data_IF_230278580443
#
_entry.id   IF_230278580443
#
_cell.length_a   1.000
_cell.length_b   1.000
_cell.length_c   1.000
_cell.angle_alpha   90.00
_cell.angle_beta   90.00
_cell.angle_gamma   90.00
#
_symmetry.space_group_name_H-M   'P 1'
#
loop_
_entity.id
_entity.type
_entity.pdbx_description
1 polymer ?
#
# COMPACT_ATOMS: atom_id res chain seq x y z
N UNK A 1 16.76 15.87 -1.27
CA UNK A 1 15.64 15.99 -1.51
C UNK A 1 14.42 15.81 -0.20
N UNK A 2 14.09 17.05 0.12
CA UNK A 2 13.21 17.60 1.38
C UNK A 2 12.02 16.54 1.43
N UNK A 3 12.09 15.19 1.80
CA UNK A 3 11.02 14.02 1.74
C UNK A 3 9.90 14.50 2.69
N UNK A 4 10.23 15.88 3.55
CA UNK A 4 9.12 15.76 4.81
C UNK A 4 7.96 16.48 4.07
N UNK A 5 7.42 17.27 3.24
CA UNK A 5 6.31 17.80 3.10
C UNK A 5 5.61 17.30 1.86
N UNK A 6 6.11 15.80 1.51
CA UNK A 6 5.14 15.35 0.05
C UNK A 6 4.05 14.30 0.51
N UNK A 7 4.48 13.88 1.52
CA UNK A 7 3.98 12.23 2.28
C UNK A 7 3.62 12.65 3.65
N UNK A 8 2.23 11.58 3.85
CA UNK A 8 1.87 11.65 5.04
C UNK A 8 2.53 10.43 6.25
N UNK A 9 2.53 9.07 5.10
CA UNK A 9 2.87 7.77 5.84
C UNK A 9 4.50 7.50 5.06
N UNK A 10 4.92 6.37 6.15
CA UNK A 10 6.46 6.20 5.54
C UNK A 10 6.74 4.96 5.25
N UNK A 11 5.26 4.48 5.42
CA UNK A 11 5.29 2.61 4.93
C UNK A 11 3.93 2.49 3.72
N UNK A 12 3.88 3.65 2.80
CA UNK A 12 2.95 3.42 1.27
C UNK A 12 3.49 2.69 0.86
N UNK A 13 5.25 2.74 0.58
CA UNK A 13 5.64 2.23 -0.45
C UNK A 13 5.66 0.64 -0.20
N UNK A 14 5.96 0.16 0.71
CA UNK A 14 5.71 -1.29 1.14
C UNK A 14 4.00 -1.54 0.20
N UNK A 15 3.28 -1.34 0.03
CA UNK A 15 2.24 -1.69 -1.26
C UNK A 15 2.33 -1.67 -2.32
N UNK A 16 3.56 -0.82 -3.07
CA UNK A 16 4.26 -0.66 -4.49
C UNK A 16 5.70 -1.65 -4.63
N UNK A 17 6.27 -2.40 -3.34
CA UNK A 17 7.60 -3.02 -3.72
C UNK A 17 7.33 -4.19 -4.99
N UNK A 18 6.19 -4.97 -5.09
CA UNK A 18 5.80 -5.63 -6.11
C UNK A 18 5.16 -5.18 -7.40
N UNK A 19 5.59 -5.65 -8.76
CA UNK A 19 5.45 -4.60 -9.90
C UNK A 19 4.35 -5.06 -10.37
N UNK A 20 2.87 -5.19 -9.55
CA UNK A 20 2.07 -5.59 -9.53
C UNK A 20 0.82 -4.44 -10.56
N UNK A 21 1.42 -3.00 -10.13
CA UNK A 21 1.32 -1.65 -10.86
C UNK A 21 1.44 -2.04 -12.33
N UNK A 22 2.75 -2.82 -12.35
CA UNK A 22 2.98 -2.79 -14.74
C UNK A 22 2.09 -3.66 -14.85
N UNK A 23 1.37 -4.68 -14.24
CA UNK A 23 0.19 -5.50 -15.02
C UNK A 23 -1.10 -4.78 -14.76
N UNK A 24 -1.28 -4.36 -13.90
CA UNK A 24 -2.79 -3.64 -13.94
C UNK A 24 -2.65 -2.03 -14.74
N UNK A 25 -1.93 -1.91 -14.89
CA UNK A 25 -1.45 -0.55 -15.71
C UNK A 25 -2.00 -0.64 -17.05
N UNK A 26 -1.42 -1.87 -17.49
CA UNK A 26 -2.31 -1.95 -18.86
C UNK A 26 -3.48 -2.98 -18.80
N UNK A 27 -4.79 -2.48 -19.80
CA UNK A 27 -5.51 -2.98 -19.81
C UNK A 27 -5.66 -4.71 -20.28
N UNK A 28 -4.97 -5.11 -21.14
CA UNK A 28 -4.78 -6.69 -21.25
C UNK A 28 -4.37 -7.45 -20.22
N UNK A 29 -2.89 -6.70 -19.68
CA UNK A 29 -2.50 -7.10 -18.73
C UNK A 29 -3.18 -7.31 -17.59
N UNK A 30 -4.20 -6.41 -17.24
CA UNK A 30 -5.12 -6.24 -16.07
C UNK A 30 -6.07 -7.59 -16.29
N UNK A 31 -6.45 -7.65 -17.27
CA UNK A 31 -7.87 -8.79 -17.65
C UNK A 31 -6.93 -9.81 -17.08
N UNK A 32 -5.62 -10.22 -18.24
CA UNK A 32 -5.36 -11.59 -18.09
C UNK A 32 -5.04 -11.60 -16.74
N UNK A 33 -4.19 -11.02 -15.70
CA UNK A 33 -4.08 -10.90 -14.36
C UNK A 33 -4.78 -11.73 -13.44
N UNK A 34 -6.56 -10.45 -13.75
CA UNK A 34 -7.62 -10.90 -13.20
C UNK A 34 -7.97 -12.46 -13.40
N UNK A 35 -7.81 -12.74 -14.74
CA UNK A 35 -8.63 -14.17 -14.93
C UNK A 35 -7.69 -15.16 -14.37
N UNK A 36 -6.21 -15.01 -14.29
CA UNK A 36 -5.43 -15.61 -13.36
C UNK A 36 -5.80 -16.09 -12.33
N UNK A 37 -5.98 -14.94 -11.51
CA UNK A 37 -5.85 -14.77 -10.36
C UNK A 37 -7.47 -15.30 -9.89
N UNK A 38 -8.21 -15.03 -10.36
CA UNK A 38 -9.37 -15.39 -9.90
C UNK A 38 -9.77 -16.83 -9.87
N UNK A 39 -9.34 -17.74 -10.95
CA UNK A 39 -8.93 -19.11 -11.11
C UNK A 39 -7.91 -19.69 -9.90
N UNK A 40 -6.96 -18.94 -9.27
CA UNK A 40 -6.28 -18.98 -7.75
C UNK A 40 -7.46 -19.24 -7.34
N UNK A 41 -7.86 -18.10 -6.63
CA UNK A 41 -8.68 -17.61 -5.25
C UNK A 41 -9.96 -18.38 -5.62
N UNK A 42 -11.18 -19.14 -6.73
CA UNK A 42 -11.86 -19.83 -6.49
C UNK A 42 -11.22 -21.03 -6.48
N UNK A 43 -10.23 -21.91 -6.40
CA UNK A 43 -9.60 -23.20 -5.71
C UNK A 43 -8.77 -22.90 -4.55
N UNK A 44 -8.82 -22.27 -4.38
CA UNK A 44 -8.25 -21.58 -2.41
C UNK A 44 -8.79 -20.82 -1.87
N UNK A 45 -10.13 -20.58 -2.05
CA UNK A 45 -11.07 -20.18 -1.37
C UNK A 45 -11.44 -20.08 0.17
N UNK A 46 -11.34 -21.04 0.31
CA UNK A 46 -11.80 -21.97 1.92
C UNK A 46 -10.28 -21.27 2.73
N UNK A 47 -9.28 -20.59 2.04
CA UNK A 47 -8.71 -20.31 2.99
C UNK A 47 -8.99 -18.49 3.19
N UNK A 48 -9.69 -18.04 2.54
CA UNK A 48 -9.82 -16.68 3.07
C UNK A 48 -10.30 -15.98 3.95
N UNK A 49 -11.50 -16.29 4.83
CA UNK A 49 -11.45 -16.30 5.45
C UNK A 49 -10.87 -16.53 7.35
N UNK A 50 -10.09 -17.50 6.90
CA UNK A 50 -9.33 -17.67 7.73
C UNK A 50 -7.48 -16.39 8.09
N UNK A 51 -7.65 -16.32 7.09
CA UNK A 51 -6.73 -14.64 6.87
C UNK A 51 -6.78 -13.64 8.09
N UNK A 52 -6.03 -13.33 8.90
CA UNK A 52 -4.52 -13.64 8.47
C UNK A 52 -3.54 -14.55 9.18
N UNK A 53 -5.18 -15.52 9.93
CA UNK A 53 -3.99 -16.70 11.02
C UNK A 53 -3.72 -17.67 9.85
N UNK A 54 -4.12 -18.19 8.93
CA UNK A 54 -3.46 -19.09 8.20
C UNK A 54 -3.00 -18.10 7.05
N UNK A 55 -1.60 -18.30 6.20
CA UNK A 55 -1.63 -17.88 4.57
C UNK A 55 -1.19 -18.98 3.81
N UNK A 56 -2.09 -18.43 2.51
CA UNK A 56 -1.91 -19.16 1.20
C UNK A 56 -1.19 -18.37 0.12
N UNK A 57 0.23 -19.10 0.08
CA UNK A 57 1.58 -18.55 -0.90
C UNK A 57 0.34 -17.68 -2.40
N UNK A 58 -0.61 -19.26 -2.61
CA UNK A 58 -1.00 -18.56 -4.03
C UNK A 58 -2.05 -18.00 -3.80
N UNK A 59 -2.19 -17.05 -2.85
CA UNK A 59 -3.15 -15.50 -2.55
C UNK A 59 -2.54 -14.52 -2.32
N UNK A 60 -1.44 -14.68 -1.99
CA UNK A 60 -0.35 -13.11 -2.26
C UNK A 60 -0.92 -11.92 -2.32
N UNK A 61 -1.25 -12.40 -3.92
CA UNK A 61 -1.64 -10.80 -4.10
C UNK A 61 -3.35 -10.65 -3.89
N UNK A 62 -3.63 -11.50 -3.28
CA UNK A 62 -5.31 -11.08 -2.87
C UNK A 62 -4.81 -10.77 -1.86
N UNK A 63 -3.97 -10.71 -0.67
CA UNK A 63 -3.90 -10.29 0.76
C UNK A 63 -2.91 -9.01 0.25
N UNK A 64 -2.19 -8.81 -0.98
CA UNK A 64 -1.37 -7.30 -1.04
C UNK A 64 -3.11 -6.33 -1.10
N UNK A 65 -3.95 -6.97 -2.11
CA UNK A 65 -5.05 -6.76 -2.44
C UNK A 65 -5.68 -5.85 -0.80
N UNK A 66 -6.34 -6.68 -0.25
CA UNK A 66 -6.70 -6.22 1.01
C UNK A 66 -6.21 -5.29 1.79
N UNK A 67 -4.83 -6.06 2.37
CA UNK A 67 -4.02 -4.93 2.87
C UNK A 67 -3.83 -3.61 2.76
N UNK A 68 -4.27 -3.09 1.35
CA UNK A 68 -3.77 -2.07 0.56
C UNK A 68 -5.43 -1.41 0.97
N UNK A 69 -6.42 -1.87 0.48
CA UNK A 69 -7.96 -1.79 0.99
C UNK A 69 -7.95 -1.79 2.54
N UNK A 70 -7.42 -2.08 3.38
CA UNK A 70 -7.60 -1.81 4.63
C UNK A 70 -6.91 -0.67 5.15
N UNK A 71 -5.37 -0.36 4.65
CA UNK A 71 -4.67 0.56 5.12
C UNK A 71 -5.33 2.00 4.79
N UNK A 72 -6.10 1.81 4.11
CA UNK A 72 -6.82 2.76 3.04
C UNK A 72 -7.35 3.85 3.63
N UNK A 73 -7.06 5.28 3.68
CA UNK A 73 -7.43 6.06 3.95
C UNK A 73 -7.71 7.34 3.48
N UNK A 74 -7.83 8.62 3.84
CA UNK A 74 -7.29 9.91 2.64
C UNK A 74 -6.63 10.46 1.94
N UNK A 75 -5.42 9.96 3.11
CA UNK A 75 -3.71 10.46 3.56
C UNK A 75 -2.85 9.67 2.46
N UNK A 76 -3.22 8.31 2.65
CA UNK A 76 -2.65 7.06 2.13
C UNK A 76 -3.24 7.23 0.41
N UNK A 77 -4.02 7.55 0.30
CA UNK A 77 -4.86 7.93 -1.04
C UNK A 77 -3.88 9.17 -1.63
N UNK A 78 -3.73 10.28 -0.70
CA UNK A 78 -2.85 11.37 -1.46
C UNK A 78 -1.38 10.73 -1.83
N UNK A 79 -1.26 10.17 -0.58
CA UNK A 79 0.45 9.60 -1.07
C UNK A 79 1.01 8.50 -2.18
N UNK A 80 -0.35 8.08 -2.58
CA UNK A 80 -0.09 7.25 -3.44
C UNK A 80 -0.58 8.11 -4.92
N UNK A 81 -1.22 8.92 -4.73
CA UNK A 81 -1.55 10.07 -5.96
C UNK A 81 -0.29 11.06 -5.92
N UNK A 82 0.50 11.67 -5.33
CA UNK A 82 1.53 12.20 -5.18
C UNK A 82 2.92 11.71 -5.12
N UNK A 83 2.92 10.19 -5.10
CA UNK A 83 4.21 9.55 -5.57
C UNK A 83 4.61 10.23 -7.05
N UNK A 84 4.09 8.85 -8.09
CA UNK A 84 4.56 9.11 -9.20
C UNK A 84 3.46 8.17 -10.05
N UNK A 85 3.90 7.99 -11.70
CA UNK A 85 3.34 7.01 -12.23
C UNK A 85 2.36 5.76 -11.72
N UNK A 86 3.41 5.12 -10.95
CA UNK A 86 3.21 3.49 -10.13
C UNK A 86 2.15 3.82 -8.88
N UNK A 87 2.27 5.02 -7.65
CA UNK A 87 1.06 5.45 -7.33
C UNK A 87 0.22 5.45 -7.53
N UNK A 88 -0.26 6.33 -8.40
CA UNK A 88 -1.30 6.72 -9.18
C UNK A 88 -2.01 5.51 -9.31
N UNK A 89 -1.49 4.46 -10.45
CA UNK A 89 -2.28 3.43 -11.14
C UNK A 89 -2.81 2.42 -10.09
N UNK A 90 -1.87 2.58 -8.97
CA UNK A 90 -2.38 1.54 -7.48
C UNK A 90 -3.50 2.33 -6.73
N UNK A 91 -3.46 3.78 -6.83
CA UNK A 91 -4.34 4.51 -6.30
C UNK A 91 -5.67 3.63 -6.83
N UNK A 92 -5.66 3.91 -8.27
CA UNK A 92 -6.67 3.91 -9.30
C UNK A 92 -7.27 2.28 -9.33
N UNK A 93 -6.32 1.09 -9.50
CA UNK A 93 -6.69 -0.15 -8.90
C UNK A 93 -6.90 -0.34 -7.54
N UNK A 94 -7.10 0.43 -6.90
CA UNK A 94 -7.08 -0.06 -5.18
C UNK A 94 -8.85 0.75 -5.48
N UNK A 95 -9.15 1.51 -5.53
CA UNK A 95 -10.30 2.42 -5.94
C UNK A 95 -10.92 1.41 -6.67
N UNK A 96 -11.00 0.50 -7.93
CA UNK A 96 -11.53 -0.46 -8.43
C UNK A 96 -12.14 -1.82 -7.37
N UNK A 97 -11.34 -2.20 -6.52
CA UNK A 97 -11.44 -3.15 -5.96
C UNK A 97 -11.88 -3.04 -4.78
N UNK A 98 -11.86 -2.23 -4.09
CA UNK A 98 -12.57 -2.06 -2.79
C UNK A 98 -13.71 -2.07 -2.79
N UNK A 99 -14.35 -3.11 -1.48
CA UNK A 99 -15.43 -2.73 -0.91
C UNK A 99 -16.27 -1.86 -0.36
N UNK A 100 -15.72 -1.07 -0.05
CA UNK A 100 -15.48 0.31 1.16
C UNK A 100 -15.18 1.77 -0.01
N UNK A 101 -15.88 1.74 -0.84
CA UNK A 101 -15.91 3.61 -1.33
C UNK A 101 -15.74 4.29 -0.56
N UNK A 102 -15.15 5.48 -0.86
CA UNK A 102 -14.89 6.50 0.00
C UNK A 102 -14.65 7.63 -1.00
N UNK A 103 -15.95 8.39 -0.38
CA UNK A 103 -16.04 10.18 -1.63
C UNK A 103 -14.52 10.53 -2.01
N UNK A 104 -13.66 10.93 -1.29
CA UNK A 104 -12.24 11.68 -1.58
C UNK A 104 -11.27 10.18 -2.26
N UNK A 105 -11.80 9.80 -2.77
CA UNK A 105 -11.24 8.61 -3.54
C UNK A 105 -11.91 9.25 -5.29
N UNK A 106 -13.24 9.45 -5.41
CA UNK A 106 -13.83 10.32 -6.53
C UNK A 106 -12.80 11.71 -6.54
N UNK A 107 -12.90 12.52 -5.81
CA UNK A 107 -12.51 13.21 -5.55
C UNK A 107 -11.33 13.87 -6.37
N UNK A 108 -9.91 13.11 -5.42
CA UNK A 108 -9.12 12.64 -5.58
C UNK A 108 -8.88 11.89 -7.20
N UNK A 109 -8.97 11.38 -7.73
CA UNK A 109 -9.20 10.76 -9.04
C UNK A 109 -9.58 11.96 -10.00
N UNK A 110 -10.62 12.34 -9.95
CA UNK A 110 -10.91 13.33 -10.75
C UNK A 110 -9.70 14.68 -10.81
N UNK A 111 -9.46 14.49 -9.98
CA UNK A 111 -7.94 16.02 -10.30
C UNK A 111 -6.68 15.74 -11.16
N UNK A 112 -6.80 13.93 -11.14
CA UNK A 112 -5.84 13.82 -12.01
C UNK A 112 -5.83 12.72 -13.05
N UNK A 113 -7.16 13.20 -13.99
CA UNK A 113 -7.28 12.44 -15.29
C UNK A 113 -6.34 13.05 -16.18
N UNK A 114 -6.01 14.06 -16.37
CA UNK A 114 -4.84 14.23 -17.41
C UNK A 114 -3.48 13.99 -17.18
N UNK A 115 -2.96 13.85 -15.73
CA UNK A 115 -1.80 13.19 -15.64
C UNK A 115 -1.63 11.94 -16.14
N UNK A 116 -1.98 11.05 -16.46
CA UNK A 116 -2.08 9.72 -16.51
C UNK A 116 -2.43 9.31 -18.18
N UNK A 117 -2.31 10.15 -19.61
CA UNK A 117 -3.13 9.42 -20.58
C UNK A 117 -2.94 8.37 -20.80
N UNK A 118 -2.08 7.77 -20.60
CA UNK A 118 -2.01 6.03 -21.34
C UNK A 118 -2.70 4.97 -20.41
N UNK A 119 -2.83 5.81 -18.94
CA UNK A 119 -3.68 4.87 -18.36
C UNK A 119 -5.12 5.11 -17.80
N UNK A 120 -5.77 6.33 -18.92
CA UNK A 120 -6.83 6.86 -18.49
C UNK A 120 -8.15 6.13 -18.56
N UNK A 121 -8.39 4.68 -19.03
CA UNK A 121 -9.22 3.72 -18.86
C UNK A 121 -9.31 3.50 -17.76
N UNK A 122 -7.80 3.22 -16.65
CA UNK A 122 -8.24 2.66 -15.37
C UNK A 122 -8.83 3.52 -14.40
N UNK A 123 -8.49 5.01 -14.62
CA UNK A 123 -8.93 6.48 -14.04
C UNK A 123 -11.04 6.09 -14.08
N UNK A 124 -11.11 5.94 -15.27
CA UNK A 124 -12.54 6.00 -16.02
C UNK A 124 -12.86 4.88 -15.15
N UNK A 125 -12.59 3.38 -15.11
CA UNK A 125 -13.01 2.46 -14.33
C UNK A 125 -13.16 2.54 -13.42
N UNK A 126 -12.15 2.93 -12.18
CA UNK A 126 -12.45 3.44 -11.13
C UNK A 126 -13.73 4.16 -10.30
N UNK A 127 -13.68 5.15 -11.44
CA UNK A 127 -14.62 6.63 -10.95
C UNK A 127 -15.77 5.70 -11.55
N UNK A 128 -16.08 5.32 -12.64
CA UNK A 128 -17.34 4.72 -12.86
C UNK A 128 -17.93 3.64 -11.92
N UNK A 129 -16.84 2.76 -11.62
CA UNK A 129 -17.27 1.79 -10.51
C UNK A 129 -17.42 2.50 -8.91
N UNK A 130 -17.06 3.39 -9.00
CA UNK A 130 -16.63 4.38 -7.40
C UNK A 130 -18.61 4.93 -7.41
N UNK A 131 -19.09 5.42 -8.85
CA UNK A 131 -20.09 5.98 -8.87
C UNK A 131 -21.28 4.99 -8.91
N UNK A 132 -21.04 3.63 -9.19
CA UNK A 132 -21.85 2.95 -8.91
C UNK A 132 -22.23 2.55 -11.04
N UNK A 133 -21.38 3.41 -11.43
CA UNK A 133 -22.00 2.57 -12.87
C UNK A 133 -21.06 1.36 -13.38
N UNK A 134 -21.82 0.68 -13.32
CA UNK A 134 -21.23 -0.63 -13.71
C UNK A 134 -21.26 -0.70 -15.09
N UNK A 135 -20.78 -1.51 -16.24
CA UNK A 135 -20.94 -1.78 -17.40
C UNK A 135 -21.15 -3.47 -17.29
N UNK A 136 -21.63 -3.92 -18.10
CA UNK A 136 -21.11 -5.80 -18.32
C UNK A 136 -20.72 -5.97 -19.23
N UNK A 137 -19.34 -6.10 -18.38
CA UNK A 137 -18.34 -6.58 -19.53
C UNK A 137 -17.35 -7.22 -18.24
N UNK A 138 -16.69 -8.03 -19.12
CA UNK A 138 -16.04 -9.23 -18.48
C UNK A 138 -14.68 -8.74 -18.15
N UNK A 139 -14.38 -7.40 -17.83
CA UNK A 139 -13.20 -6.63 -16.57
C UNK A 139 -14.11 -6.37 -15.49
N UNK A 140 -15.32 -5.68 -15.22
CA UNK A 140 -16.06 -5.20 -14.32
C UNK A 140 -16.47 -6.29 -13.44
N UNK A 141 -17.08 -7.29 -14.45
CA UNK A 141 -17.26 -8.85 -13.76
C UNK A 141 -16.26 -9.51 -12.63
N UNK A 142 -14.94 -9.47 -13.43
CA UNK A 142 -13.69 -9.84 -12.92
C UNK A 142 -13.54 -8.59 -11.40
N UNK A 143 -13.46 -7.69 -11.80
CA UNK A 143 -13.03 -6.40 -10.67
C UNK A 143 -14.43 -6.93 -9.52
N UNK A 144 -15.89 -6.88 -9.68
CA UNK A 144 -16.39 -7.19 -8.82
C UNK A 144 -15.85 -8.61 -8.25
N UNK A 145 -15.91 -9.80 -8.67
CA UNK A 145 -15.21 -10.95 -8.15
C UNK A 145 -13.94 -10.71 -7.19
N UNK A 146 -13.50 -9.77 -7.63
CA UNK A 146 -11.95 -10.04 -6.63
C UNK A 146 -12.63 -9.01 -5.54
N UNK A 147 -13.23 -7.79 -5.96
CA UNK A 147 -14.25 -6.80 -4.55
C UNK A 147 -14.82 -7.91 -3.54
N UNK A 148 -15.55 -9.20 -4.43
CA UNK A 148 -16.47 -10.10 -3.06
C UNK A 148 -15.49 -10.66 -2.37
N UNK A 149 -14.39 -11.56 -3.21
CA UNK A 149 -13.55 -12.13 -2.12
C UNK A 149 -12.50 -11.62 -1.45
N UNK A 150 -12.41 -10.01 -1.37
CA UNK A 150 -11.64 -8.85 -0.67
C UNK A 150 -12.76 -8.74 0.58
N UNK A 151 -14.05 -8.88 0.54
CA UNK A 151 -14.99 -8.37 1.60
C UNK A 151 -15.31 -9.62 2.20
N UNK A 152 -14.77 -11.09 1.79
CA UNK A 152 -14.85 -12.25 2.89
C UNK A 152 -13.86 -12.21 3.60
N UNK A 153 -12.66 -11.40 3.62
CA UNK A 153 -11.65 -11.57 4.88
C UNK A 153 -12.23 -10.60 6.02
N UNK A 154 -12.02 -11.24 7.27
CA UNK A 154 -12.46 -10.70 8.38
C UNK A 154 -11.58 -8.84 8.08
N UNK A 155 -12.21 -7.88 8.60
CA UNK A 155 -12.00 -6.41 8.87
C UNK A 155 -10.78 -6.63 9.85
N UNK A 156 -10.10 -6.38 9.52
CA UNK A 156 -8.34 -5.53 9.89
C UNK A 156 -7.92 -4.36 10.01
N UNK A 157 -7.89 -3.46 11.18
CA UNK A 157 -6.91 -2.15 10.39
C UNK A 157 -5.18 -2.51 10.55
N UNK A 158 -4.73 -1.85 8.80
CA UNK A 158 -3.47 -1.85 8.65
C UNK A 158 -3.27 -0.83 9.28
N UNK A 159 -2.34 -0.53 10.77
CA UNK A 159 -1.50 0.50 10.88
C UNK A 159 -0.45 0.98 9.88
N UNK A 160 -0.44 2.33 9.89
CA UNK A 160 0.94 2.75 9.07
C UNK A 160 1.50 3.87 10.24
N UNK A 161 2.99 3.83 9.81
CA UNK A 161 3.44 4.56 10.37
C UNK A 161 3.63 6.39 10.20
N UNK A 162 3.37 7.55 10.58
CA UNK A 162 3.39 8.48 10.20
C UNK A 162 4.56 9.14 9.88
N UNK A 163 4.73 10.15 9.03
CA UNK A 163 6.36 10.94 9.07
C UNK A 163 6.53 11.87 10.23
N UNK A 164 8.28 11.78 10.50
CA UNK A 164 8.44 11.95 11.95
C UNK A 164 8.42 13.48 11.74
N UNK A 165 7.63 14.21 12.67
CA UNK A 165 8.11 15.93 13.00
C UNK A 165 9.11 16.36 12.43
N UNK A 166 9.05 17.63 12.57
CA UNK A 166 10.52 18.37 12.22
C UNK A 166 11.38 18.19 13.71
N UNK A 167 10.52 17.99 14.74
CA UNK A 167 11.54 17.94 16.01
C UNK A 167 12.02 16.40 16.29
N UNK A 168 11.53 15.46 15.27
CA UNK A 168 12.10 13.88 15.17
C UNK A 168 12.85 13.89 14.56
N UNK A 169 12.83 14.48 13.26
CA UNK A 169 14.08 14.35 11.97
C UNK A 169 15.14 15.20 12.73
N UNK A 170 15.20 15.99 13.58
CA UNK A 170 16.20 16.77 14.31
C UNK A 170 16.78 15.51 15.20
N UNK A 171 16.01 15.18 16.01
CA UNK A 171 16.43 14.73 17.10
C UNK A 171 16.79 13.20 16.05
N UNK A 172 16.24 12.47 15.26
CA UNK A 172 17.31 11.71 14.40
C UNK A 172 18.41 11.74 13.85
N UNK A 173 18.91 13.00 13.28
CA UNK A 173 19.85 13.59 12.42
C UNK A 173 21.12 13.94 13.78
N UNK A 174 20.62 14.14 15.14
CA UNK A 174 21.48 14.69 16.05
C UNK A 174 21.93 12.99 16.81
N UNK A 175 21.39 12.07 16.31
CA UNK A 175 21.28 10.45 16.59
C UNK A 175 22.31 10.23 15.99
N UNK A 176 22.15 10.40 14.89
CA UNK A 176 23.22 10.07 13.29
C UNK A 176 24.33 10.07 13.68
N UNK A 177 24.37 11.87 14.14
CA UNK A 177 25.94 12.62 14.09
C UNK A 177 26.34 11.86 15.34
N UNK A 178 25.88 11.75 16.21
CA UNK A 178 26.50 11.47 17.45
C UNK A 178 27.27 9.24 17.29
N UNK A 179 26.25 8.62 16.32
CA UNK A 179 26.31 7.50 16.42
C UNK A 179 27.85 7.39 15.30
N UNK A 180 27.82 8.17 14.22
CA UNK A 180 29.13 8.63 13.35
C UNK A 180 30.58 8.86 14.46
N UNK A 181 30.50 9.92 14.97
CA UNK A 181 31.15 10.39 15.85
C UNK A 181 31.97 9.11 16.77
N UNK A 182 30.98 8.73 17.41
CA UNK A 182 31.43 7.23 18.17
C UNK A 182 32.08 6.27 17.53
N UNK A 183 31.60 6.10 16.03
CA UNK A 183 32.02 5.05 15.30
C UNK A 183 33.52 5.50 14.69
N UNK A 184 33.70 6.75 14.52
CA UNK A 184 35.12 7.15 13.93
C UNK A 184 35.91 7.31 15.22
N UNK A 185 35.75 7.48 16.00
CA UNK A 185 36.53 7.62 17.50
C UNK A 185 36.56 6.07 18.51
N UNK A 186 35.97 5.66 18.56
CA UNK A 186 35.41 4.20 19.33
C UNK A 186 35.77 2.98 18.89
N UNK A 187 35.12 2.72 17.03
CA UNK A 187 35.20 1.95 16.51
C UNK A 187 33.57 1.61 16.39
N UNK A 188 33.83 0.24 15.99
CA UNK A 188 32.38 -0.31 15.35
C UNK A 188 31.65 -0.84 16.40
N UNK A 189 32.14 -2.04 17.57
CA UNK A 189 31.67 -1.98 18.73
C UNK A 189 30.91 -1.41 19.40
N UNK A 190 31.75 -0.23 19.94
CA UNK A 190 30.96 0.93 20.59
C UNK A 190 29.80 1.41 19.94
N UNK A 191 29.75 1.72 18.74
CA UNK A 191 28.85 2.27 17.83
C UNK A 191 27.35 1.12 17.69
N UNK A 192 27.60 0.09 17.84
CA UNK A 192 26.61 -1.32 17.71
C UNK A 192 25.80 -1.21 19.50
N UNK A 193 26.39 -1.23 20.09
CA UNK A 193 26.15 -0.97 21.74
C UNK A 193 24.98 0.22 21.55
N UNK A 194 26.19 1.61 21.60
CA UNK A 194 25.26 2.81 21.36
C UNK A 194 23.85 3.01 20.62
N UNK A 195 24.08 2.21 19.46
CA UNK A 195 22.69 1.98 18.80
C UNK A 195 21.73 1.26 18.96
N UNK A 196 22.10 -0.17 19.73
CA UNK A 196 20.96 -0.63 20.22
C UNK A 196 20.21 -0.27 21.35
N UNK A 197 21.41 0.35 22.35
CA UNK A 197 20.47 1.12 23.80
C UNK A 197 19.30 2.45 23.18
N UNK A 198 19.92 3.22 22.00
CA UNK A 198 19.10 4.06 21.80
C UNK A 198 18.32 4.23 19.93
N UNK A 199 18.74 3.17 19.63
CA UNK A 199 17.44 2.91 18.06
C UNK A 199 15.84 3.52 18.31
N UNK A 200 15.49 3.85 18.03
CA UNK A 200 13.89 4.36 17.82
C UNK A 200 12.78 2.93 17.30
N UNK A 201 12.46 2.11 17.94
CA UNK A 201 11.65 1.04 17.73
C UNK A 201 10.85 1.50 16.85
N UNK A 202 10.37 2.69 16.37
CA UNK A 202 9.20 3.36 15.42
C UNK A 202 10.03 3.25 13.90
N UNK A 203 11.09 4.78 14.06
CA UNK A 203 11.66 4.43 12.86
C UNK A 203 12.73 4.02 12.43
N UNK A 204 13.36 3.34 13.04
CA UNK A 204 14.85 2.03 13.06
C UNK A 204 14.90 0.82 12.65
N UNK A 205 13.67 1.04 12.33
CA UNK A 205 12.93 -0.81 12.13
C UNK A 205 12.05 -0.97 11.13
N UNK A 206 12.21 -2.27 10.11
CA UNK A 206 11.33 -2.46 8.52
C UNK A 206 9.72 -2.48 9.00
N UNK A 207 8.75 -1.93 8.49
CA UNK A 207 7.66 -2.39 8.68
C UNK A 207 7.29 -3.39 9.08
N UNK A 208 7.38 -4.75 8.74
CA UNK A 208 7.46 -5.96 9.55
C UNK A 208 7.89 -6.02 10.89
N UNK A 209 9.01 -5.70 10.95
CA UNK A 209 9.52 -5.49 12.36
C UNK A 209 8.66 -4.59 13.20
N UNK A 210 7.87 -3.32 12.72
CA UNK A 210 7.42 -2.49 13.36
C UNK A 210 5.72 -2.98 13.49
N UNK A 211 5.22 -3.72 13.20
CA UNK A 211 3.94 -4.52 13.01
C UNK A 211 3.88 -5.64 14.39
N UNK A 212 5.25 -6.04 14.44
CA UNK A 212 5.12 -7.32 15.65
C UNK A 212 5.47 -6.49 17.17
N UNK A 213 6.09 -5.37 16.68
CA UNK A 213 6.33 -4.84 18.29
C UNK A 213 5.12 -4.01 18.71
N UNK A 214 4.23 -3.27 17.78
CA UNK A 214 2.95 -3.32 18.20
C UNK A 214 1.67 -3.71 18.75
N UNK A 215 1.93 -4.93 17.83
CA UNK A 215 1.06 -6.21 18.23
C UNK A 215 1.10 -7.09 19.37
N UNK A 216 2.26 -6.92 20.35
CA UNK A 216 2.54 -6.77 21.39
C UNK A 216 2.09 -6.51 22.71
#
# INVERSE_FOLDING_TARGET
MNYSKKYNYLDFREFLQYPYYLRVGRLNSAKTLLEYQLEIIDTYSKYIPLYPSVKCERLEFLYLCYRTVQAMDEKLFQDFINFNWRGIVWACWTSCITPYPKSYMIEQLEEIEDDLPYNKWLIETAVNILSGKSKDDKLYNYISKLKYFIGLMPRAEIPLRPLPSEKQLRNQEIFRNRLKTIYQTKGTNEAIIFFQKNKSSIYNVSYKEWLRNISK
#
